data_IF_682854996405
#
_entry.id   IF_682854996405
#
_cell.length_a   1.000
_cell.length_b   1.000
_cell.length_c   1.000
_cell.angle_alpha   90.00
_cell.angle_beta   90.00
_cell.angle_gamma   90.00
#
_symmetry.space_group_name_H-M   'P 1'
#
loop_
_entity.id
_entity.type
_entity.pdbx_description
1 polymer ?
#
# COMPACT_ATOMS: atom_id res chain seq x y z
N UNK A 1 -4.84 10.14 30.34
CA UNK A 1 -6.13 9.88 31.59
C UNK A 1 -5.91 8.13 31.29
N UNK A 2 -6.52 7.26 32.64
CA UNK A 2 -7.17 6.31 32.58
C UNK A 2 -7.91 5.90 31.37
N UNK A 3 -7.90 4.95 30.52
CA UNK A 3 -8.78 4.10 29.48
C UNK A 3 -10.06 4.42 30.08
N UNK A 4 -11.45 4.16 29.48
CA UNK A 4 -12.53 3.88 29.79
C UNK A 4 -13.09 2.64 29.73
N UNK A 5 -12.88 1.44 30.07
CA UNK A 5 -13.13 0.21 30.06
C UNK A 5 -14.27 -0.33 30.50
N UNK A 6 -14.40 -1.10 28.71
CA UNK A 6 -15.68 -2.07 29.11
C UNK A 6 -15.43 -3.59 29.03
N UNK A 7 -15.70 -4.05 30.08
CA UNK A 7 -15.85 -6.32 30.15
C UNK A 7 -16.94 -6.18 28.99
N UNK A 8 -16.12 -7.18 28.06
CA UNK A 8 -17.04 -7.91 27.18
C UNK A 8 -16.85 -9.41 27.58
N UNK A 9 -16.34 -10.31 28.28
CA UNK A 9 -16.05 -11.34 28.58
C UNK A 9 -15.44 -12.14 29.21
N UNK A 10 -15.50 -13.36 29.22
CA UNK A 10 -14.42 -14.61 29.94
C UNK A 10 -15.12 -15.89 29.53
N UNK A 11 -14.09 -16.82 29.08
CA UNK A 11 -14.55 -17.82 28.86
C UNK A 11 -14.49 -19.33 29.97
N UNK A 12 -14.23 -18.70 31.09
CA UNK A 12 -13.71 -19.81 31.80
C UNK A 12 -14.68 -19.66 33.39
N UNK A 13 -15.39 -20.92 33.68
CA UNK A 13 -15.81 -21.27 35.24
C UNK A 13 -15.98 -20.61 35.95
N UNK A 14 -13.93 -20.69 36.18
CA UNK A 14 -13.07 -21.64 36.87
C UNK A 14 -12.10 -20.00 37.87
N UNK A 15 -11.48 -19.16 37.17
CA UNK A 15 -10.88 -18.04 37.51
C UNK A 15 -9.94 -17.86 37.18
N UNK A 16 -9.23 -16.84 37.14
CA UNK A 16 -7.86 -16.48 36.44
C UNK A 16 -7.60 -16.99 34.69
N UNK A 17 -8.88 -16.34 33.93
CA UNK A 17 -9.08 -16.90 32.29
C UNK A 17 -8.76 -14.86 31.73
N UNK A 18 -8.09 -15.58 30.37
CA UNK A 18 -8.27 -14.75 29.46
C UNK A 18 -9.52 -14.29 29.15
N UNK A 19 -9.60 -12.93 29.05
CA UNK A 19 -10.81 -11.69 29.04
C UNK A 19 -10.30 -11.00 27.94
N UNK A 20 -11.69 -10.75 27.47
CA UNK A 20 -11.75 -9.46 26.67
C UNK A 20 -12.43 -8.24 27.04
N UNK A 21 -11.78 -7.20 27.12
CA UNK A 21 -12.08 -5.81 27.09
C UNK A 21 -12.09 -4.78 26.06
N UNK A 22 -12.90 -3.96 26.16
CA UNK A 22 -13.23 -2.98 25.42
C UNK A 22 -12.83 -1.36 25.58
N UNK A 23 -12.29 -0.40 25.21
CA UNK A 23 -11.69 0.54 25.26
C UNK A 23 -12.80 1.40 24.86
N UNK A 24 -13.85 1.72 25.84
CA UNK A 24 -15.11 2.66 25.07
C UNK A 24 -14.55 4.01 24.43
N UNK A 25 -13.39 4.74 24.15
CA UNK A 25 -13.00 5.91 23.73
C UNK A 25 -12.71 5.63 22.74
N UNK A 26 -11.77 4.93 22.32
CA UNK A 26 -10.67 4.10 21.45
C UNK A 26 -11.28 2.95 20.47
N UNK A 27 -12.63 2.49 21.12
CA UNK A 27 -12.70 1.23 20.34
C UNK A 27 -11.42 -0.01 20.33
N UNK A 28 -10.74 0.24 21.01
CA UNK A 28 -9.55 -0.79 21.10
C UNK A 28 -9.83 -2.03 21.71
N UNK A 29 -9.51 -3.11 21.66
CA UNK A 29 -9.93 -4.25 22.31
C UNK A 29 -8.27 -4.49 23.23
N UNK A 30 -8.79 -4.91 23.99
CA UNK A 30 -7.54 -5.88 25.21
C UNK A 30 -7.96 -6.77 24.87
N UNK A 31 -7.25 -7.81 24.91
CA UNK A 31 -7.03 -9.07 25.23
C UNK A 31 -5.60 -9.18 26.22
N UNK A 32 -6.39 -9.89 27.20
CA UNK A 32 -5.40 -10.42 28.18
C UNK A 32 -5.38 -12.11 28.69
N UNK A 33 -4.24 -12.87 29.03
CA UNK A 33 -4.63 -14.47 29.03
C UNK A 33 -2.74 -14.57 29.87
N UNK A 34 -2.60 -15.35 29.90
CA UNK A 34 -1.33 -16.36 30.05
C UNK A 34 -0.46 -15.64 29.19
N UNK A 35 0.92 -15.67 29.89
CA UNK A 35 1.88 -15.72 28.79
C UNK A 35 2.23 -16.61 27.85
N UNK A 36 2.88 -16.58 26.65
CA UNK A 36 3.50 -17.73 26.16
C UNK A 36 4.95 -17.82 25.88
N UNK A 37 5.36 -18.61 27.26
CA UNK A 37 6.50 -18.76 27.81
C UNK A 37 7.32 -19.83 26.71
N UNK A 38 6.97 -20.76 26.10
CA UNK A 38 7.65 -21.83 25.58
C UNK A 38 8.81 -20.91 24.26
N UNK A 39 9.91 -21.19 24.81
CA UNK A 39 11.07 -20.21 23.33
C UNK A 39 10.78 -20.95 21.85
N UNK A 40 10.79 -22.45 22.16
CA UNK A 40 10.37 -23.08 20.84
C UNK A 40 8.82 -22.15 19.82
N UNK A 41 8.02 -22.33 20.59
CA UNK A 41 6.38 -22.28 20.40
C UNK A 41 7.08 -20.33 20.18
N UNK A 42 7.23 -19.52 20.86
CA UNK A 42 7.83 -17.82 20.56
C UNK A 42 8.12 -17.80 19.05
N UNK A 43 9.36 -19.08 18.65
CA UNK A 43 10.27 -18.65 17.37
C UNK A 43 9.77 -19.35 16.40
N UNK A 44 8.07 -19.30 16.48
CA UNK A 44 7.41 -19.47 15.27
C UNK A 44 6.46 -18.13 15.07
N UNK A 45 6.65 -17.61 15.68
CA UNK A 45 5.54 -16.51 15.51
C UNK A 45 5.86 -15.18 14.40
N UNK A 46 5.29 -14.86 13.63
CA UNK A 46 5.06 -14.07 12.97
C UNK A 46 5.18 -12.47 13.13
N UNK A 47 5.46 -11.66 12.79
CA UNK A 47 5.83 -9.94 12.88
C UNK A 47 5.58 -10.13 14.65
N UNK A 48 6.29 -10.77 15.59
CA UNK A 48 6.42 -10.30 16.71
C UNK A 48 7.72 -9.59 17.37
N UNK A 49 7.17 -8.09 18.09
CA UNK A 49 8.50 -7.15 18.19
C UNK A 49 8.99 -7.39 19.35
N UNK A 50 9.98 -6.68 19.91
CA UNK A 50 11.00 -6.83 21.34
C UNK A 50 10.12 -5.87 22.64
N UNK A 51 8.64 -5.17 22.13
CA UNK A 51 7.92 -4.93 23.20
C UNK A 51 6.43 -5.50 23.25
N UNK A 52 6.45 -6.52 22.64
CA UNK A 52 4.97 -7.62 22.13
C UNK A 52 5.53 -8.60 23.54
N UNK A 53 4.34 -8.75 24.40
CA UNK A 53 4.00 -10.14 24.96
C UNK A 53 3.16 -10.77 24.26
N UNK A 54 3.43 -12.43 23.85
CA UNK A 54 2.00 -12.75 23.32
C UNK A 54 1.38 -13.72 24.26
N UNK A 55 0.15 -13.84 24.25
CA UNK A 55 -0.71 -14.50 24.91
C UNK A 55 -1.23 -15.39 24.13
N UNK A 56 -1.68 -16.59 25.60
CA UNK A 56 -2.34 -17.61 24.79
C UNK A 56 -3.89 -17.22 25.31
N UNK A 57 -4.54 -17.45 24.52
CA UNK A 57 -5.95 -17.18 24.31
C UNK A 57 -6.74 -18.32 23.87
N UNK A 58 -7.64 -18.89 24.56
CA UNK A 58 -9.01 -19.91 23.76
C UNK A 58 -9.85 -19.25 22.92
N UNK A 59 -9.77 -19.86 21.28
CA UNK A 59 -10.54 -19.66 20.37
C UNK A 59 -12.03 -19.16 20.97
N UNK A 60 -12.75 -20.06 21.69
CA UNK A 60 -14.23 -19.36 22.00
C UNK A 60 -13.97 -18.19 22.98
N UNK A 61 -13.31 -17.74 23.77
CA UNK A 61 -12.82 -16.20 23.93
C UNK A 61 -12.49 -15.26 23.25
N UNK A 62 -12.18 -15.31 22.35
CA UNK A 62 -12.07 -14.70 20.91
C UNK A 62 -13.33 -14.23 19.80
N UNK A 63 -13.92 -15.53 19.81
CA UNK A 63 -15.06 -15.64 19.00
C UNK A 63 -16.71 -15.77 19.87
N UNK A 64 -16.62 -15.79 21.21
CA UNK A 64 -18.03 -15.17 22.27
C UNK A 64 -18.11 -13.95 22.28
N UNK A 65 -16.83 -13.38 22.69
CA UNK A 65 -16.32 -11.92 23.16
C UNK A 65 -15.35 -11.15 22.54
N UNK A 66 -15.38 -11.53 21.46
CA UNK A 66 -14.39 -10.23 20.21
C UNK A 66 -15.81 -9.48 19.40
N UNK A 67 -15.38 -8.20 18.87
CA UNK A 67 -16.24 -7.52 18.59
C UNK A 67 -16.61 -8.27 17.17
N UNK A 68 -17.86 -8.11 16.28
CA UNK A 68 -19.25 -8.78 15.68
C UNK A 68 -18.49 -7.95 14.33
N UNK A 69 -18.61 -6.45 14.81
CA UNK A 69 -18.88 -5.30 13.72
C UNK A 69 -17.40 -5.08 13.24
N UNK A 70 -16.73 -4.49 12.28
CA UNK A 70 -15.62 -3.60 12.12
C UNK A 70 -15.48 -2.31 12.51
N UNK A 71 -14.30 -1.65 13.01
CA UNK A 71 -14.78 -0.15 12.76
C UNK A 71 -14.76 0.19 11.59
N UNK A 72 -15.95 1.02 12.08
CA UNK A 72 -16.93 1.97 10.80
C UNK A 72 -15.74 2.74 9.95
N UNK A 73 -14.74 2.83 10.93
CA UNK A 73 -13.75 4.46 10.53
C UNK A 73 -12.48 3.72 9.34
N UNK A 74 -12.30 4.08 8.16
CA UNK A 74 -10.95 4.08 7.76
C UNK A 74 -9.80 3.84 8.49
N UNK A 75 -9.19 2.39 8.54
CA UNK A 75 -8.08 2.69 8.78
C UNK A 75 -6.64 3.45 8.40
N UNK A 76 -6.46 4.83 8.67
CA UNK A 76 -5.43 6.00 7.80
C UNK A 76 -4.44 5.73 8.69
N UNK A 77 -3.17 5.00 7.79
CA UNK A 77 -1.69 5.51 7.87
C UNK A 77 -1.35 6.89 7.34
N UNK A 78 -0.66 7.51 8.18
CA UNK A 78 0.10 8.54 7.62
C UNK A 78 1.55 8.46 7.22
N UNK A 79 1.82 9.29 5.93
CA UNK A 79 2.91 9.06 4.61
C UNK A 79 4.26 7.98 5.40
N UNK A 80 4.71 8.36 6.43
CA UNK A 80 5.70 7.98 6.97
C UNK A 80 5.56 6.23 7.00
N UNK A 81 4.51 6.36 8.31
CA UNK A 81 4.03 4.97 8.25
C UNK A 81 3.90 4.11 6.83
N UNK A 82 3.21 4.35 6.23
CA UNK A 82 3.01 3.93 4.52
C UNK A 82 4.30 3.44 4.09
N UNK A 83 5.29 4.55 4.22
CA UNK A 83 6.66 4.13 3.52
C UNK A 83 7.49 2.64 3.91
N UNK A 84 6.87 2.19 5.58
CA UNK A 84 7.81 1.43 5.75
C UNK A 84 6.83 0.04 5.55
N UNK A 85 5.97 0.18 4.74
CA UNK A 85 5.59 -1.20 3.76
C UNK A 85 6.17 -1.60 3.01
N UNK A 86 7.00 -0.99 1.90
CA UNK A 86 7.69 -0.95 1.34
C UNK A 86 8.51 -2.39 1.34
N UNK A 87 9.18 -2.53 2.51
CA UNK A 87 10.49 -3.37 3.53
C UNK A 87 9.70 -4.47 3.59
N UNK A 88 8.42 -4.43 3.88
CA UNK A 88 7.84 -5.71 4.44
C UNK A 88 6.61 -6.94 3.56
N UNK A 89 6.87 -6.02 2.54
CA UNK A 89 5.72 -7.06 1.53
C UNK A 89 7.13 -8.44 0.76
N UNK A 90 6.37 -9.03 0.80
CA UNK A 90 6.66 -10.73 0.21
C UNK A 90 6.64 -11.10 -0.75
N UNK A 91 5.60 -11.19 -1.33
CA UNK A 91 6.02 -10.93 -3.08
C UNK A 91 5.34 -10.56 -3.66
N UNK A 92 4.75 -8.97 -3.83
CA UNK A 92 4.35 -8.54 -5.07
C UNK A 92 3.95 -6.95 -4.29
N UNK A 93 4.31 -6.05 -4.96
CA UNK A 93 3.57 -4.40 -4.78
C UNK A 93 3.16 -4.24 -5.89
N UNK A 94 2.14 -3.68 -6.23
CA UNK A 94 1.71 -2.73 -7.55
C UNK A 94 0.94 -1.70 -7.50
N UNK A 95 0.87 -0.74 -8.19
CA UNK A 95 0.64 0.36 -8.30
C UNK A 95 -0.62 0.40 -9.58
N UNK A 96 -1.81 1.19 -8.93
CA UNK A 96 -2.15 2.24 -10.39
C UNK A 96 -2.51 3.81 -9.85
N UNK A 97 -1.62 3.83 -10.69
CA UNK A 97 -1.13 5.88 -10.99
C UNK A 97 -2.79 6.53 -11.43
N UNK A 98 -3.58 6.78 -11.01
CA UNK A 98 -4.65 8.20 -11.45
C UNK A 98 -4.09 9.26 -11.57
N UNK A 99 -3.04 9.62 -10.95
CA UNK A 99 -2.88 11.37 -10.68
C UNK A 99 -2.06 11.90 -11.88
N UNK A 100 -2.18 13.51 -12.30
CA UNK A 100 -1.65 14.24 -13.61
C UNK A 100 -0.20 14.08 -12.80
N UNK A 101 0.15 14.40 -11.84
CA UNK A 101 1.28 14.56 -10.89
C UNK A 101 1.52 14.81 -9.72
N UNK A 102 2.68 14.56 -9.03
CA UNK A 102 3.19 14.31 -7.65
C UNK A 102 3.88 15.74 -7.06
N UNK A 103 3.07 15.94 -5.68
CA UNK A 103 4.12 17.39 -5.18
C UNK A 103 5.19 16.59 -4.70
N UNK A 104 5.86 15.42 -4.13
CA UNK A 104 6.88 14.90 -3.93
C UNK A 104 7.82 14.97 -5.44
N UNK A 105 7.40 15.07 -6.30
CA UNK A 105 8.23 14.87 -7.59
C UNK A 105 8.58 15.86 -7.72
N UNK A 106 7.77 16.91 -7.89
CA UNK A 106 7.65 18.58 -7.95
C UNK A 106 9.16 19.07 -7.53
N UNK A 107 9.20 18.52 -6.08
CA UNK A 107 10.36 18.99 -5.08
C UNK A 107 11.83 18.81 -5.38
N UNK A 108 12.17 17.65 -6.29
CA UNK A 108 13.01 16.68 -7.03
C UNK A 108 14.12 17.83 -7.47
N UNK A 109 15.50 17.84 -7.47
CA UNK A 109 16.61 18.47 -8.58
C UNK A 109 16.40 17.52 -10.07
N UNK A 110 15.84 16.20 -10.58
CA UNK A 110 15.39 15.93 -11.16
C UNK A 110 14.26 15.80 -12.06
N UNK A 111 13.35 16.76 -11.47
CA UNK A 111 12.19 17.11 -11.91
C UNK A 111 12.60 18.52 -12.06
N UNK A 112 13.69 19.06 -12.17
CA UNK A 112 13.94 20.47 -12.34
C UNK A 112 15.21 20.49 -13.79
N UNK A 113 15.78 19.07 -14.07
CA UNK A 113 16.03 19.30 -14.88
C UNK A 113 15.60 18.46 -16.02
N UNK A 114 14.35 17.95 -15.74
CA UNK A 114 13.20 17.68 -16.73
C UNK A 114 13.07 18.98 -17.33
N UNK A 115 12.62 19.79 -16.76
CA UNK A 115 11.60 21.16 -16.76
C UNK A 115 12.54 22.01 -18.16
N UNK A 116 14.10 21.65 -17.93
CA UNK A 116 14.79 22.43 -18.70
C UNK A 116 15.48 22.09 -19.78
N UNK A 117 14.58 20.66 -20.09
CA UNK A 117 15.11 19.90 -21.33
C UNK A 117 16.11 18.70 -21.15
N UNK A 118 16.68 18.97 -19.70
CA UNK A 118 17.85 18.06 -19.30
C UNK A 118 17.52 16.70 -19.28
N UNK A 119 18.16 15.79 -19.88
CA UNK A 119 18.05 14.21 -18.56
C UNK A 119 18.48 14.30 -17.91
N UNK A 120 17.69 13.55 -16.85
CA UNK A 120 17.56 13.84 -15.32
C UNK A 120 18.43 12.74 -15.09
N UNK A 121 19.18 12.91 -13.81
CA UNK A 121 20.72 11.61 -13.33
C UNK A 121 19.76 11.18 -12.43
N UNK A 122 19.30 9.84 -12.64
CA UNK A 122 18.28 9.32 -11.91
C UNK A 122 19.68 8.67 -10.58
N UNK A 123 19.37 8.54 -9.69
CA UNK A 123 19.93 8.16 -8.11
C UNK A 123 19.37 6.86 -7.97
N UNK A 124 20.14 5.66 -8.42
CA UNK A 124 20.31 4.39 -8.48
C UNK A 124 20.48 3.99 -7.26
N UNK A 125 20.63 4.79 -6.14
CA UNK A 125 21.44 4.75 -4.69
C UNK A 125 20.33 5.44 -3.54
N UNK A 126 19.48 5.69 -3.45
CA UNK A 126 18.01 6.19 -3.13
C UNK A 126 17.84 5.40 -2.11
N UNK A 127 17.12 5.39 -0.98
CA UNK A 127 16.95 4.20 0.10
C UNK A 127 15.85 3.43 -1.07
N UNK A 128 14.57 4.31 -1.36
CA UNK A 128 13.88 3.18 -2.48
C UNK A 128 14.18 2.30 -3.59
N UNK A 129 15.44 2.84 -4.16
CA UNK A 129 16.13 2.42 -5.74
C UNK A 129 17.33 0.92 -4.84
N UNK A 130 17.11 1.14 -3.60
CA UNK A 130 18.35 -0.26 -2.94
C UNK A 130 16.97 -0.99 -2.41
N UNK A 131 15.59 -0.50 -1.77
CA UNK A 131 14.79 -1.27 -1.24
C UNK A 131 14.28 -2.35 -2.44
N UNK A 132 13.78 -1.70 -3.31
CA UNK A 132 13.00 -2.37 -4.58
C UNK A 132 13.81 -3.05 -5.13
N UNK A 133 14.78 -2.41 -5.74
CA UNK A 133 15.79 -3.31 -6.27
C UNK A 133 16.47 -4.69 -6.03
N UNK A 134 16.63 -5.01 -4.39
CA UNK A 134 16.60 -5.80 -3.45
C UNK A 134 15.60 -6.68 -3.93
N UNK A 135 14.20 -6.49 -3.14
CA UNK A 135 13.26 -6.89 -3.79
C UNK A 135 12.79 -7.54 -5.00
N UNK A 136 13.20 -7.11 -6.42
CA UNK A 136 13.19 -7.21 -7.92
C UNK A 136 14.00 -8.30 -7.35
N UNK A 137 15.08 -8.07 -7.25
CA UNK A 137 16.37 -9.35 -7.29
C UNK A 137 16.07 -10.46 -6.69
N UNK A 138 15.11 -10.56 -5.56
CA UNK A 138 14.94 -11.67 -4.61
C UNK A 138 13.98 -12.21 -5.49
N UNK A 139 12.84 -12.19 -6.03
CA UNK A 139 11.96 -12.35 -7.40
C UNK A 139 10.52 -11.79 -6.79
N UNK A 140 10.61 -11.04 -6.07
CA UNK A 140 9.51 -10.33 -5.87
C UNK A 140 8.88 -9.72 -7.12
N UNK A 141 7.56 -9.62 -7.50
CA UNK A 141 6.88 -8.38 -8.13
C UNK A 141 6.79 -7.26 -8.42
N UNK A 142 7.41 -6.57 -8.43
CA UNK A 142 6.78 -4.66 -8.30
C UNK A 142 6.46 -4.19 -9.90
N UNK A 143 5.34 -3.64 -9.89
CA UNK A 143 4.21 -3.34 -10.98
C UNK A 143 3.96 -1.91 -11.06
N UNK A 144 3.66 -1.25 -11.93
CA UNK A 144 2.60 -0.38 -11.66
C UNK A 144 1.78 -0.27 -13.45
N UNK A 145 0.86 0.59 -13.40
CA UNK A 145 0.18 1.16 -14.34
C UNK A 145 0.32 2.58 -14.10
N UNK A 146 0.11 3.71 -15.32
CA UNK A 146 0.16 5.17 -15.39
C UNK A 146 -0.51 5.76 -15.95
N UNK A 147 -1.89 6.18 -15.70
CA UNK A 147 -2.84 6.70 -16.54
C UNK A 147 -2.31 8.07 -16.96
N UNK A 148 -2.79 8.13 -17.93
CA UNK A 148 -2.01 9.49 -19.06
C UNK A 148 -3.17 10.30 -19.33
N UNK A 149 -3.11 11.43 -19.45
CA UNK A 149 -3.98 12.02 -19.93
C UNK A 149 -3.58 12.65 -21.69
N UNK A 150 -4.94 12.90 -22.78
CA UNK A 150 -4.65 13.09 -23.82
C UNK A 150 -4.80 14.54 -24.17
N UNK A 151 -3.62 15.48 -24.23
CA UNK A 151 -2.21 15.47 -23.88
C UNK A 151 -2.22 15.67 -22.39
N UNK A 152 -0.55 14.76 -22.58
CA UNK A 152 0.15 14.28 -21.24
C UNK A 152 0.27 15.68 -20.27
N UNK A 153 0.10 16.04 -19.08
CA UNK A 153 0.07 16.96 -18.48
C UNK A 153 1.67 17.19 -18.26
N UNK A 154 2.35 17.68 -17.19
CA UNK A 154 4.05 18.03 -17.45
C UNK A 154 4.54 16.80 -16.23
N UNK A 155 3.61 17.06 -15.07
CA UNK A 155 3.96 15.85 -14.14
C UNK A 155 3.57 14.70 -15.17
N UNK A 156 2.73 14.36 -15.70
CA UNK A 156 2.52 13.17 -16.44
C UNK A 156 4.09 12.59 -17.41
N UNK A 157 4.20 13.51 -18.30
CA UNK A 157 5.42 13.49 -19.35
C UNK A 157 6.91 13.45 -18.09
N UNK A 158 6.81 13.99 -17.34
CA UNK A 158 7.86 13.97 -16.24
C UNK A 158 8.03 12.10 -15.45
N UNK A 159 6.85 11.57 -15.24
CA UNK A 159 6.70 10.22 -15.00
C UNK A 159 6.66 9.01 -16.04
N UNK A 160 6.54 9.69 -17.47
CA UNK A 160 6.70 9.10 -18.90
C UNK A 160 8.57 9.02 -18.86
N UNK A 161 9.61 10.00 -18.15
CA UNK A 161 10.63 9.95 -18.03
C UNK A 161 10.81 8.87 -17.40
N UNK A 162 10.67 9.10 -16.00
CA UNK A 162 11.02 8.34 -14.96
C UNK A 162 10.79 7.10 -14.79
N UNK A 163 9.60 6.49 -15.89
CA UNK A 163 9.71 5.37 -15.90
C UNK A 163 10.72 4.34 -16.47
N UNK A 164 11.86 4.67 -17.25
CA UNK A 164 13.16 4.42 -17.19
C UNK A 164 13.99 3.54 -15.83
N UNK A 165 13.63 4.75 -15.22
CA UNK A 165 14.50 4.41 -13.92
C UNK A 165 13.88 3.58 -12.73
N UNK A 166 12.39 3.16 -12.75
CA UNK A 166 11.44 2.35 -12.54
C UNK A 166 11.78 1.13 -13.03
N UNK A 167 12.12 0.88 -14.23
CA UNK A 167 12.09 -0.53 -15.11
C UNK A 167 13.64 -0.74 -14.94
N UNK A 168 14.77 0.00 -14.48
CA UNK A 168 16.02 -0.46 -14.46
C UNK A 168 16.12 -0.83 -13.37
N UNK A 169 15.01 -0.65 -11.95
CA UNK A 169 14.95 -1.24 -10.50
C UNK A 169 14.34 -2.81 -10.28
N UNK A 170 13.80 -2.77 -12.25
CA UNK A 170 13.13 -4.05 -12.15
C UNK A 170 12.22 -4.08 -12.62
N UNK A 171 11.45 -2.75 -12.17
CA UNK A 171 9.06 -3.26 -11.86
C UNK A 171 9.30 -3.05 -13.52
N UNK A 172 7.80 -3.31 -13.39
CA UNK A 172 7.00 -3.38 -14.55
C UNK A 172 6.46 -2.48 -14.81
N UNK A 173 6.32 -1.65 -15.13
CA UNK A 173 6.16 -0.28 -16.08
C UNK A 173 5.12 0.14 -17.02
N UNK A 174 3.82 0.03 -17.11
CA UNK A 174 2.84 0.28 -18.23
C UNK A 174 2.46 1.30 -18.10
N UNK A 175 1.77 1.52 -18.86
CA UNK A 175 0.43 2.85 -19.03
C UNK A 175 -0.46 2.82 -19.89
N UNK A 176 -1.38 3.65 -19.90
CA UNK A 176 -3.02 3.53 -20.43
C UNK A 176 -3.60 5.07 -20.47
N UNK A 177 -3.60 5.06 -21.86
CA UNK A 177 -4.77 6.60 -21.63
C UNK A 177 -6.07 7.15 -20.75
N UNK A 178 -6.02 7.56 -20.20
CA UNK A 178 -7.22 8.18 -19.37
C UNK A 178 -8.75 7.64 -20.08
N UNK A 179 -8.88 7.70 -21.46
CA UNK A 179 -10.03 7.33 -21.55
C UNK A 179 -10.03 5.97 -21.73
N UNK A 180 -9.41 5.08 -21.78
CA UNK A 180 -9.50 3.99 -21.89
C UNK A 180 -10.09 3.28 -20.66
N UNK A 181 -9.12 3.71 -19.72
CA UNK A 181 -9.44 3.79 -18.33
C UNK A 181 -10.52 3.92 -17.50
N UNK A 182 -11.15 5.04 -18.58
CA UNK A 182 -12.67 4.92 -18.20
C UNK A 182 -13.35 4.38 -18.75
N UNK A 183 -13.28 3.63 -20.04
CA UNK A 183 -13.71 2.89 -21.00
C UNK A 183 -14.50 1.36 -20.51
N UNK A 184 -13.04 0.82 -19.46
CA UNK A 184 -13.14 -0.25 -18.65
C UNK A 184 -13.45 0.00 -17.26
N UNK A 185 -13.85 1.08 -16.89
CA UNK A 185 -14.28 1.63 -15.28
C UNK A 185 -13.59 0.99 -14.43
N UNK A 186 -12.04 1.86 -14.73
CA UNK A 186 -11.45 1.82 -13.43
C UNK A 186 -11.86 3.35 -12.63
N UNK A 187 -11.94 3.10 -11.37
CA UNK A 187 -11.93 4.11 -10.51
C UNK A 187 -10.76 5.19 -10.68
N UNK A 188 -11.20 6.39 -9.86
CA UNK A 188 -10.59 7.52 -9.93
C UNK A 188 -9.83 7.79 -8.79
N UNK A 189 -8.94 6.61 -8.36
CA UNK A 189 -8.53 6.08 -7.04
C UNK A 189 -7.06 6.07 -7.40
N UNK A 190 -6.29 6.52 -6.84
CA UNK A 190 -4.77 6.29 -6.66
C UNK A 190 -4.69 5.13 -5.60
N UNK A 191 -3.85 4.12 -5.70
CA UNK A 191 -3.29 2.72 -4.68
C UNK A 191 -2.40 1.90 -4.80
N UNK A 192 -1.86 1.17 -3.99
CA UNK A 192 -1.01 0.17 -3.91
C UNK A 192 -2.07 -1.06 -3.82
N UNK A 193 -1.32 -2.53 -4.17
CA UNK A 193 -1.74 -3.64 -3.57
C UNK A 193 -0.06 -4.36 -3.29
N UNK A 194 -0.28 -4.71 -2.12
CA UNK A 194 0.47 -5.38 -1.37
C UNK A 194 -0.01 -6.79 -0.89
N UNK A 195 1.18 -8.10 -1.41
CA UNK A 195 0.54 -9.31 -1.88
C UNK A 195 -0.21 -10.02 -2.04
N UNK A 196 -1.25 -9.50 -2.45
CA UNK A 196 -2.90 -9.56 -3.19
C UNK A 196 -3.77 -9.17 -1.90
N UNK A 197 -3.48 -9.07 -0.81
CA UNK A 197 -4.20 -9.17 0.61
C UNK A 197 -4.30 -7.75 1.36
N UNK A 198 -3.65 -6.97 1.34
CA UNK A 198 -3.66 -5.58 1.40
C UNK A 198 -3.56 -4.66 0.06
N UNK A 199 -4.76 -3.17 0.23
CA UNK A 199 -4.58 -2.28 -0.39
C UNK A 199 -4.49 -1.07 0.57
N UNK A 200 -3.56 0.02 -0.08
CA UNK A 200 -2.88 1.10 0.39
C UNK A 200 -3.78 2.28 -0.05
N UNK A 201 -4.97 2.62 0.02
CA UNK A 201 -5.56 3.83 -0.92
C UNK A 201 -5.37 5.26 -0.51
N UNK A 202 -4.66 6.12 -1.47
CA UNK A 202 -3.74 6.90 -1.43
C UNK A 202 -5.11 7.96 -1.46
N UNK A 203 -4.33 8.88 -0.38
CA UNK A 203 -5.28 10.26 0.04
C UNK A 203 -4.62 11.41 -0.72
N UNK A 204 -5.24 12.66 -1.41
CA UNK A 204 -4.03 14.08 -2.11
C UNK A 204 -5.07 14.89 -1.42
N UNK A 205 -4.54 15.87 -1.27
CA UNK A 205 -5.06 17.49 -1.32
C UNK A 205 -5.08 17.52 -2.93
N UNK A 206 -5.81 19.18 -3.09
CA UNK A 206 -5.28 19.54 -4.15
C UNK A 206 -4.26 19.88 -4.55
N UNK A 207 -3.32 20.40 -4.22
CA UNK A 207 -1.88 20.24 -4.34
C UNK A 207 -1.18 19.46 -4.87
N UNK A 208 -1.81 17.86 -4.75
CA UNK A 208 -0.97 16.81 -5.45
C UNK A 208 -0.11 16.39 -3.90
N UNK A 209 -0.08 16.78 -2.84
CA UNK A 209 0.62 16.08 -1.72
C UNK A 209 -0.27 14.90 -1.39
N UNK A 210 0.60 13.90 -0.92
CA UNK A 210 -0.30 12.12 -0.20
C UNK A 210 -0.24 12.83 1.76
N UNK A 211 -1.68 13.23 1.89
CA UNK A 211 -1.98 13.69 3.20
C UNK A 211 -2.50 11.91 4.26
N UNK A 212 -2.59 10.99 3.32
CA UNK A 212 -2.70 10.01 4.28
C UNK A 212 -3.08 8.52 2.91
N UNK A 213 -3.16 7.69 3.82
CA UNK A 213 -3.41 5.90 3.12
C UNK A 213 -4.23 5.33 3.92
N UNK A 214 -5.35 5.09 3.21
CA UNK A 214 -6.32 4.29 3.72
C UNK A 214 -6.15 2.63 3.66
N UNK A 215 -5.90 2.13 4.33
CA UNK A 215 -5.27 0.58 4.36
C UNK A 215 -6.99 -0.20 5.08
N UNK A 216 -6.70 -1.16 3.98
CA UNK A 216 -7.77 -1.51 3.24
C UNK A 216 -7.31 -3.80 2.99
N UNK A 217 -7.89 -3.99 4.58
CA UNK A 217 -7.93 -5.33 4.55
C UNK A 217 -8.97 -6.18 4.44
N UNK A 218 -9.98 -5.82 3.80
CA UNK A 218 -10.90 -6.61 4.06
C UNK A 218 -11.40 -7.84 2.56
N UNK A 219 -11.63 -9.46 2.50
CA UNK A 219 -11.01 -9.90 1.93
C UNK A 219 -11.87 -9.27 0.46
N UNK A 220 -12.99 -8.76 0.77
CA UNK A 220 -14.02 -8.75 -0.25
C UNK A 220 -13.77 -7.13 -1.03
N UNK A 221 -13.47 -6.54 -0.26
CA UNK A 221 -13.03 -5.32 -0.80
C UNK A 221 -11.30 -5.58 -1.66
N UNK A 222 -10.57 -6.04 -1.02
CA UNK A 222 -8.96 -6.11 -1.75
C UNK A 222 -9.25 -7.22 -2.64
N UNK A 223 -10.53 -7.86 -2.98
CA UNK A 223 -10.56 -8.89 -4.40
C UNK A 223 -11.14 -7.99 -4.99
N UNK A 224 -12.05 -7.10 -4.87
CA UNK A 224 -12.39 -6.02 -5.78
C UNK A 224 -11.33 -5.18 -6.15
N UNK A 225 -10.01 -4.46 -5.34
CA UNK A 225 -8.84 -3.95 -6.02
C UNK A 225 -8.15 -4.73 -7.33
N UNK A 226 -7.87 -6.17 -7.08
CA UNK A 226 -7.30 -7.10 -7.37
C UNK A 226 -7.59 -7.58 -8.64
N UNK A 227 -9.00 -7.17 -9.04
CA UNK A 227 -10.08 -7.37 -10.34
C UNK A 227 -9.47 -5.90 -10.98
N UNK A 228 -9.43 -5.04 -10.55
CA UNK A 228 -9.09 -3.36 -10.83
C UNK A 228 -7.58 -3.61 -11.65
N UNK A 229 -6.87 -3.89 -11.01
CA UNK A 229 -5.12 -4.80 -11.85
C UNK A 229 -5.48 -5.02 -12.57
N UNK A 230 -6.08 -6.49 -12.44
CA UNK A 230 -6.14 -7.15 -13.84
C UNK A 230 -6.72 -6.63 -15.21
N UNK A 231 -7.71 -5.92 -14.82
CA UNK A 231 -8.53 -4.84 -16.03
C UNK A 231 -7.31 -3.86 -16.37
N UNK A 232 -6.82 -3.15 -15.49
CA UNK A 232 -5.45 -2.29 -15.73
C UNK A 232 -4.33 -3.08 -16.41
N UNK A 233 -3.76 -3.50 -16.09
CA UNK A 233 -2.89 -5.03 -16.89
C UNK A 233 -3.08 -5.32 -18.43
N UNK A 234 -4.54 -5.68 -18.36
CA UNK A 234 -4.67 -6.01 -19.68
C UNK A 234 -4.82 -5.62 -20.77
N UNK A 235 -5.30 -4.27 -20.47
CA UNK A 235 -5.32 -2.98 -21.43
C UNK A 235 -4.29 -1.79 -21.17
N UNK A 236 -3.56 -1.73 -20.71
CA UNK A 236 -1.89 -1.50 -20.76
C UNK A 236 -0.84 -1.54 -21.08
N UNK A 237 -0.14 -0.60 -21.80
CA UNK A 237 0.58 -0.61 -22.65
C UNK A 237 2.04 -0.76 -21.91
N UNK A 238 3.40 -1.64 -22.14
CA UNK A 238 4.78 -0.91 -21.79
C UNK A 238 5.23 0.03 -22.08
N UNK A 239 6.14 0.27 -20.91
CA UNK A 239 6.35 1.92 -20.96
C UNK A 239 6.97 2.51 -22.32
N UNK A 240 7.89 1.49 -22.98
CA UNK A 240 8.42 2.15 -23.84
C UNK A 240 8.00 1.54 -25.06
N UNK A 241 6.70 1.08 -25.42
CA UNK A 241 5.75 1.12 -26.74
C UNK A 241 5.12 2.33 -26.60
N UNK A 242 4.42 2.46 -25.29
CA UNK A 242 3.71 3.81 -25.16
C UNK A 242 4.45 4.67 -25.53
N UNK A 243 5.33 5.02 -25.09
CA UNK A 243 6.58 6.35 -25.44
C UNK A 243 6.69 6.85 -26.87
N UNK A 244 6.92 5.43 -27.64
CA UNK A 244 7.10 5.58 -29.12
C UNK A 244 5.79 5.84 -29.75
N UNK A 245 4.60 5.24 -29.34
CA UNK A 245 3.45 6.06 -29.86
C UNK A 245 3.51 7.02 -29.80
N UNK A 246 3.52 7.87 -28.97
CA UNK A 246 3.57 8.83 -28.15
C UNK A 246 4.14 9.99 -29.42
N UNK A 247 5.83 9.75 -29.34
CA UNK A 247 6.08 10.42 -30.34
C UNK A 247 5.96 10.52 -31.81
N UNK A 248 5.60 9.19 -32.60
CA UNK A 248 4.95 9.26 -33.58
C UNK A 248 3.44 9.54 -33.63
N UNK A 249 3.11 10.31 -32.68
CA UNK A 249 1.85 10.94 -32.76
C UNK A 249 1.69 12.75 -33.01
N UNK A 250 2.95 13.07 -32.40
CA UNK A 250 3.32 14.02 -32.42
C UNK A 250 4.63 14.97 -33.45
N UNK A 251 5.05 13.96 -34.39
CA UNK A 251 5.64 14.16 -35.86
C UNK A 251 4.29 14.30 -37.05
#
# INVERSE_FOLDING_TARGET
MARRLRFNGTGSGGGSCPAVHEDLDTRDVIVHGPRLTDSADIAQLQHLDEHEIPIVVPRNTLIDFGPKDRDTEPRILDPQTFAGMFENFQHSAWHLEMRKGYAVDRATDTYAQFLRDETPKWDMNSDWARTISAKTQDGAHVGRVRIVDNPPTEGQRYLLAHAEHNAELGEDVRNMWRHDAYAVNLPDEDFWIFDSHIVALCQWDDDDNLTGVELISEPARVNQYNRLRDAALHYATPYKDFVAALAAKEE
#
